data_IF_148243052560
#
_entry.id   IF_148243052560
#
_cell.length_a   1.000
_cell.length_b   1.000
_cell.length_c   1.000
_cell.angle_alpha   90.00
_cell.angle_beta   90.00
_cell.angle_gamma   90.00
#
_symmetry.space_group_name_H-M   'P 1'
#
loop_
_entity.id
_entity.type
_entity.pdbx_description
1 polymer ?
#
# COMPACT_ATOMS: atom_id res chain seq x y z
N UNK A 1 1.87 -17.58 -6.15
CA UNK A 1 1.73 -16.17 -5.31
C UNK A 1 0.71 -15.37 -5.41
N UNK A 2 -0.37 -15.58 -4.90
CA UNK A 2 -1.85 -14.17 -5.66
C UNK A 2 -1.72 -13.23 -4.93
N UNK A 3 -2.44 -12.32 -5.67
CA UNK A 3 -2.23 -11.07 -4.77
C UNK A 3 -2.96 -10.47 -3.64
N UNK A 4 -4.20 -11.74 -3.13
CA UNK A 4 -4.92 -11.63 -2.11
C UNK A 4 -4.03 -12.24 -0.83
N UNK A 5 -3.20 -13.09 -0.82
CA UNK A 5 -1.48 -13.43 -0.75
C UNK A 5 -0.88 -12.38 0.24
N UNK A 6 -0.59 -11.34 -0.43
CA UNK A 6 0.01 -10.45 0.04
C UNK A 6 -0.79 -9.56 0.71
N UNK A 7 -2.08 -9.34 0.60
CA UNK A 7 -2.79 -8.59 1.30
C UNK A 7 -3.04 -9.13 2.57
N UNK A 8 -3.28 -10.26 2.50
CA UNK A 8 -3.37 -10.90 3.90
C UNK A 8 -2.59 -10.98 5.21
N UNK A 9 -1.23 -10.25 4.53
CA UNK A 9 -0.48 -9.74 5.70
C UNK A 9 -0.18 -8.75 5.72
N UNK A 10 -1.17 -8.04 5.16
CA UNK A 10 -1.05 -5.97 4.87
C UNK A 10 -0.83 -5.43 6.22
N UNK A 11 -2.00 -5.87 7.39
CA UNK A 11 -1.86 -5.51 8.98
C UNK A 11 -0.84 -6.14 9.70
N UNK A 12 -0.46 -7.49 9.28
CA UNK A 12 1.01 -7.66 10.50
C UNK A 12 2.42 -6.98 10.18
N UNK A 13 2.54 -6.53 11.41
CA UNK A 13 4.34 -5.30 11.13
C UNK A 13 5.26 -6.09 10.66
N UNK A 14 6.02 -5.55 9.87
CA UNK A 14 7.84 -6.39 9.30
C UNK A 14 6.94 -7.24 8.83
N UNK A 15 6.00 -7.78 8.30
CA UNK A 15 5.47 -9.52 7.53
C UNK A 15 6.21 -8.51 5.93
N UNK A 16 5.79 -7.96 5.58
CA UNK A 16 7.00 -7.03 4.39
C UNK A 16 7.48 -5.76 4.61
N UNK A 17 8.18 -5.78 3.09
CA UNK A 17 9.31 -4.61 3.04
C UNK A 17 9.03 -3.94 1.57
N UNK A 18 8.72 -2.75 1.58
CA UNK A 18 8.96 -2.04 0.01
C UNK A 18 10.33 -1.59 -0.30
N UNK A 19 10.77 -1.53 -1.19
CA UNK A 19 11.96 -0.91 -1.98
C UNK A 19 11.99 -0.06 -3.15
N UNK A 20 11.93 0.87 -2.87
CA UNK A 20 11.33 2.19 -3.57
C UNK A 20 13.12 2.42 -4.70
N UNK A 21 13.26 1.40 -5.69
CA UNK A 21 14.47 0.94 -6.27
C UNK A 21 15.09 2.40 -7.39
N UNK A 22 14.12 3.07 -7.32
CA UNK A 22 14.45 4.04 -8.71
C UNK A 22 13.45 5.39 -8.50
N UNK A 23 13.93 6.56 -8.45
CA UNK A 23 12.88 7.79 -9.15
C UNK A 23 12.69 7.94 -10.25
N UNK A 24 13.66 6.90 -11.07
CA UNK A 24 13.25 7.63 -12.63
C UNK A 24 12.23 6.36 -12.85
N UNK A 25 11.39 7.40 -14.07
CA UNK A 25 10.71 6.80 -14.96
C UNK A 25 10.74 7.58 -16.02
N UNK A 26 10.52 6.48 -17.42
CA UNK A 26 10.08 7.01 -18.66
C UNK A 26 8.99 7.56 -19.03
N UNK A 27 7.49 7.60 -18.23
CA UNK A 27 6.18 8.00 -18.26
C UNK A 27 5.99 9.22 -17.43
N UNK A 28 5.31 10.08 -18.42
CA UNK A 28 4.68 11.09 -17.35
C UNK A 28 3.51 11.21 -16.71
N UNK A 29 2.96 10.35 -16.37
CA UNK A 29 1.28 10.17 -15.82
C UNK A 29 1.02 11.27 -14.63
N UNK A 30 0.06 11.65 -15.18
CA UNK A 30 -0.37 12.92 -14.29
C UNK A 30 -0.89 13.00 -13.11
N UNK A 31 -0.82 11.49 -12.59
CA UNK A 31 -1.18 11.82 -11.30
C UNK A 31 -0.01 11.13 -10.33
N UNK A 32 1.41 10.70 -10.98
CA UNK A 32 2.29 9.82 -10.18
C UNK A 32 2.66 10.67 -9.10
N UNK A 33 2.44 9.65 -7.67
CA UNK A 33 2.43 9.78 -6.14
C UNK A 33 4.07 10.11 -5.89
N UNK A 34 5.16 9.41 -6.34
CA UNK A 34 6.20 10.28 -6.41
C UNK A 34 7.13 10.90 -7.18
N UNK A 35 6.47 11.46 -7.75
CA UNK A 35 6.95 12.75 -8.83
C UNK A 35 8.03 12.29 -9.93
N UNK A 36 7.99 11.01 -10.02
CA UNK A 36 9.29 10.30 -11.29
C UNK A 36 9.13 10.67 -12.21
N UNK A 37 10.30 11.13 -12.72
CA UNK A 37 10.59 11.53 -14.45
C UNK A 37 11.92 10.49 -14.92
N UNK A 38 12.20 10.66 -16.06
CA UNK A 38 13.59 9.99 -16.64
C UNK A 38 14.96 10.70 -16.24
N UNK A 39 14.88 11.85 -15.51
CA UNK A 39 16.02 12.90 -14.79
C UNK A 39 16.01 13.02 -13.46
N UNK A 40 15.10 12.09 -12.70
CA UNK A 40 14.95 12.18 -11.72
C UNK A 40 16.27 11.41 -10.65
N UNK A 41 16.65 11.65 -9.28
CA UNK A 41 17.46 10.90 -8.81
C UNK A 41 17.70 8.98 -9.42
N UNK A 42 18.86 8.93 -8.94
CA UNK A 42 18.57 7.41 -8.97
C UNK A 42 20.47 7.23 -7.96
N UNK A 43 20.05 6.16 -6.89
CA UNK A 43 20.72 5.71 -5.88
C UNK A 43 21.54 4.67 -6.34
N UNK A 44 22.44 4.02 -5.64
CA UNK A 44 23.63 2.98 -6.05
C UNK A 44 23.03 1.33 -5.62
N UNK A 45 22.80 0.40 -6.34
CA UNK A 45 22.47 -0.67 -6.24
C UNK A 45 22.38 -1.13 -4.94
N UNK A 46 24.13 -0.77 -4.56
CA UNK A 46 24.66 -1.36 -3.34
C UNK A 46 23.76 -1.51 -1.78
N UNK A 47 23.10 0.12 -2.18
CA UNK A 47 21.91 0.05 -0.58
C UNK A 47 21.54 -0.67 -0.57
N UNK A 48 20.48 -1.44 -1.80
CA UNK A 48 19.69 -1.99 -1.56
C UNK A 48 19.82 -3.71 -1.86
N UNK A 49 20.82 -4.13 -2.26
CA UNK A 49 22.04 -5.31 -2.41
C UNK A 49 22.39 -5.32 -0.97
N UNK A 50 23.05 -4.53 -0.15
CA UNK A 50 23.56 -5.18 1.13
C UNK A 50 22.81 -4.82 2.02
N UNK A 51 21.24 -4.01 2.15
CA UNK A 51 20.40 -4.72 2.80
C UNK A 51 19.47 -5.84 2.57
N UNK A 52 19.02 -6.37 1.67
CA UNK A 52 18.45 -7.45 1.26
C UNK A 52 19.79 -8.77 1.65
N UNK A 53 21.54 -8.53 1.29
CA UNK A 53 22.08 -9.71 1.91
C UNK A 53 21.78 -9.85 3.28
N UNK A 54 21.55 -8.77 4.16
CA UNK A 54 21.35 -8.87 5.47
C UNK A 54 19.71 -10.02 6.08
N UNK A 55 19.48 -10.13 5.27
CA UNK A 55 18.48 -11.46 5.60
C UNK A 55 18.86 -12.80 5.90
N UNK A 56 18.13 -13.50 6.66
CA UNK A 56 18.13 -15.20 7.08
C UNK A 56 17.27 -15.79 6.95
N UNK A 57 16.88 -16.75 6.81
CA UNK A 57 15.84 -17.96 7.10
C UNK A 57 15.17 -17.42 8.52
N UNK A 58 15.49 -17.34 9.26
CA UNK A 58 15.32 -17.26 10.59
C UNK A 58 14.67 -15.48 10.90
N UNK A 59 15.21 -14.70 9.92
CA UNK A 59 15.20 -13.52 10.60
C UNK A 59 14.98 -12.32 8.48
N UNK A 60 13.79 -12.07 7.90
CA UNK A 60 13.38 -12.21 7.10
C UNK A 60 12.12 -11.13 7.24
N UNK A 61 11.40 -10.47 5.64
CA UNK A 61 10.28 -10.40 5.29
C UNK A 61 9.49 -11.79 5.49
N UNK A 62 7.75 -11.44 4.93
CA UNK A 62 7.62 -12.75 4.09
C UNK A 62 7.71 -12.47 3.06
N UNK A 63 7.66 -11.04 2.10
CA UNK A 63 7.61 -10.49 1.14
C UNK A 63 8.38 -9.04 0.96
N UNK A 64 8.97 -9.38 -0.30
CA UNK A 64 10.19 -8.41 -1.00
C UNK A 64 9.21 -7.59 -2.07
N UNK A 65 8.70 -6.10 -1.91
CA UNK A 65 7.81 -5.65 -3.16
C UNK A 65 9.38 -4.31 -3.77
N UNK A 66 8.78 -4.63 -4.74
CA UNK A 66 10.07 -3.51 -5.18
C UNK A 66 9.03 -2.60 -6.13
N UNK A 67 9.21 -1.41 -6.53
CA UNK A 67 8.68 -0.60 -7.13
C UNK A 67 9.22 0.93 -7.36
N UNK A 68 9.10 2.02 -6.93
CA UNK A 68 9.32 3.42 -7.95
C UNK A 68 8.78 3.99 -8.59
N UNK A 69 9.73 4.74 -9.55
CA UNK A 69 9.27 5.26 -11.05
C UNK A 69 9.04 4.22 -11.38
N UNK A 70 9.84 3.49 -12.41
CA UNK A 70 9.61 2.36 -13.36
C UNK A 70 11.27 0.98 -13.06
N UNK A 71 10.75 0.16 -12.19
CA UNK A 71 11.18 -0.69 -11.25
C UNK A 71 12.13 -1.24 -12.32
N UNK A 72 11.82 -1.40 -13.81
CA UNK A 72 12.52 -2.27 -14.88
C UNK A 72 13.66 -1.46 -15.66
N UNK A 73 13.75 -0.12 -15.00
CA UNK A 73 15.16 0.66 -15.26
C UNK A 73 15.95 -0.30 -14.59
N UNK A 74 16.02 -0.95 -13.98
CA UNK A 74 17.38 -1.61 -13.27
C UNK A 74 16.78 -3.19 -13.11
N UNK A 75 16.44 -3.83 -14.50
CA UNK A 75 15.90 -5.49 -14.23
C UNK A 75 17.40 -6.08 -13.47
N UNK A 76 18.53 -6.11 -13.79
CA UNK A 76 19.39 -6.64 -12.89
C UNK A 76 19.49 -6.59 -11.36
N UNK A 77 19.11 -5.52 -10.77
CA UNK A 77 19.11 -5.85 -9.61
C UNK A 77 17.42 -5.63 -8.99
N UNK A 78 16.30 -5.77 -9.81
CA UNK A 78 15.33 -6.74 -9.48
C UNK A 78 15.62 -8.27 -9.39
N UNK A 79 16.32 -8.66 -10.47
CA UNK A 79 16.54 -10.34 -10.39
C UNK A 79 17.34 -10.79 -8.98
N UNK A 80 18.74 -9.97 -8.34
CA UNK A 80 19.71 -9.90 -7.94
C UNK A 80 18.76 -9.69 -6.63
N UNK A 81 17.98 -9.52 -6.25
CA UNK A 81 17.20 -9.01 -5.32
C UNK A 81 15.87 -9.88 -4.80
N UNK A 82 15.36 -10.71 -6.06
CA UNK A 82 14.75 -11.83 -6.47
C UNK A 82 14.99 -12.92 -6.01
N UNK A 83 16.45 -13.49 -6.29
CA UNK A 83 17.49 -14.29 -6.75
C UNK A 83 17.58 -14.51 -5.03
N UNK A 84 18.04 -13.25 -4.09
CA UNK A 84 18.63 -13.60 -3.19
C UNK A 84 17.83 -13.87 -1.92
N UNK A 85 16.00 -13.03 -1.77
CA UNK A 85 14.89 -13.06 -1.52
C UNK A 85 14.44 -14.80 -0.98
N UNK A 86 14.64 -14.97 -2.08
CA UNK A 86 14.11 -16.57 -2.67
C UNK A 86 15.13 -17.61 -1.87
N UNK A 87 16.16 -17.01 -1.95
CA UNK A 87 17.41 -17.73 -0.49
C UNK A 87 16.80 -18.65 0.46
N UNK A 88 16.60 -17.28 0.93
CA UNK A 88 16.24 -17.06 2.68
C UNK A 88 14.80 -17.58 2.53
N UNK A 89 13.80 -17.68 1.60
CA UNK A 89 12.20 -18.25 1.76
C UNK A 89 11.43 -16.70 1.75
N UNK A 90 12.30 -15.81 1.63
CA UNK A 90 10.92 -14.55 1.07
C UNK A 90 10.41 -14.62 -0.61
N UNK A 91 9.05 -14.07 -0.27
CA UNK A 91 8.56 -14.05 -1.86
C UNK A 91 8.45 -12.58 -2.68
N UNK A 92 8.71 -11.97 -3.64
CA UNK A 92 8.97 -11.06 -4.16
C UNK A 92 8.11 -10.29 -5.39
N UNK A 93 7.90 -9.02 -5.15
CA UNK A 93 6.43 -8.60 -5.73
C UNK A 93 7.08 -7.20 -6.63
N UNK A 94 6.97 -7.32 -7.78
CA UNK A 94 7.13 -5.98 -8.72
C UNK A 94 6.02 -4.92 -9.06
N UNK A 95 5.78 -4.32 -8.66
CA UNK A 95 4.93 -3.11 -9.46
C UNK A 95 5.40 -1.84 -11.01
N UNK A 96 4.94 -2.39 -11.96
CA UNK A 96 5.75 -1.56 -13.22
C UNK A 96 4.71 -0.89 -13.86
N UNK A 97 5.19 0.27 -14.34
CA UNK A 97 4.32 0.89 -14.98
C UNK A 97 3.91 0.68 -16.19
N UNK A 98 4.62 -0.51 -17.21
CA UNK A 98 4.42 -1.68 -18.26
C UNK A 98 4.81 -0.63 -19.95
N UNK A 99 5.81 0.50 -19.24
CA UNK A 99 6.54 1.43 -20.24
C UNK A 99 7.59 0.25 -21.38
N UNK A 100 7.72 -0.94 -21.13
CA UNK A 100 8.51 -2.09 -22.17
C UNK A 100 7.51 -2.18 -23.01
N UNK A 101 5.81 -2.44 -22.95
CA UNK A 101 5.04 -3.44 -23.35
C UNK A 101 5.12 -2.24 -24.73
N UNK A 102 5.26 -1.61 -25.23
CA UNK A 102 5.36 -0.66 -25.99
C UNK A 102 6.01 -1.51 -27.60
N UNK A 103 7.33 -2.00 -26.98
CA UNK A 103 8.07 -3.15 -27.79
C UNK A 103 6.88 -4.57 -28.42
N UNK A 104 7.31 -4.57 -29.32
CA UNK A 104 6.43 -6.00 -30.13
C UNK A 104 6.60 -6.79 -29.19
N UNK A 105 8.46 -7.05 -28.56
CA UNK A 105 8.67 -7.91 -27.99
C UNK A 105 8.82 -7.69 -26.49
N UNK A 106 8.99 -8.42 -25.42
CA UNK A 106 9.84 -7.65 -23.95
C UNK A 106 11.07 -8.12 -23.92
N UNK A 107 12.09 -7.44 -23.54
CA UNK A 107 13.30 -7.41 -24.06
C UNK A 107 13.83 -8.56 -22.83
N UNK A 108 14.83 -9.54 -23.70
CA UNK A 108 15.50 -10.40 -22.80
C UNK A 108 15.65 -9.99 -21.03
N UNK A 109 16.16 -9.17 -21.11
CA UNK A 109 16.62 -8.79 -19.65
C UNK A 109 15.39 -8.44 -18.80
N UNK A 110 14.66 -7.75 -19.26
CA UNK A 110 13.43 -7.58 -18.21
C UNK A 110 12.61 -9.12 -18.59
N UNK A 111 12.40 -9.72 -19.31
CA UNK A 111 12.09 -11.10 -18.90
C UNK A 111 12.75 -12.17 -18.00
N UNK A 112 13.92 -11.98 -18.00
CA UNK A 112 14.67 -12.27 -16.84
C UNK A 112 14.75 -11.79 -15.36
N UNK A 113 13.91 -10.44 -15.17
CA UNK A 113 13.42 -9.48 -14.24
C UNK A 113 12.28 -10.16 -13.74
N UNK A 114 11.25 -10.82 -14.27
CA UNK A 114 10.11 -10.94 -14.40
C UNK A 114 10.04 -12.54 -14.02
N UNK A 115 10.74 -13.41 -14.89
CA UNK A 115 10.84 -14.66 -14.38
C UNK A 115 11.56 -15.10 -13.02
N UNK A 116 12.54 -13.88 -12.08
CA UNK A 116 12.70 -14.21 -10.97
C UNK A 116 11.99 -13.48 -9.73
N UNK A 117 11.04 -13.03 -10.11
CA UNK A 117 10.18 -12.39 -9.31
C UNK A 117 8.62 -13.45 -9.08
N UNK A 118 8.28 -13.64 -8.00
CA UNK A 118 7.02 -14.62 -7.60
C UNK A 118 6.02 -14.12 -7.64
N UNK A 119 5.44 -12.42 -8.31
CA UNK A 119 4.72 -12.15 -8.51
C UNK A 119 4.84 -10.84 -9.74
N UNK A 120 3.80 -10.70 -10.46
CA UNK A 120 4.26 -9.30 -11.24
C UNK A 120 3.09 -8.32 -11.32
N UNK A 121 2.72 -7.57 -11.02
CA UNK A 121 1.92 -6.39 -11.24
C UNK A 121 1.90 -5.13 -12.23
N UNK A 122 1.40 -4.97 -12.76
CA UNK A 122 1.07 -3.91 -14.02
C UNK A 122 0.17 -2.54 -13.30
N UNK A 123 0.82 -1.48 -13.38
CA UNK A 123 -0.06 -0.28 -13.00
C UNK A 123 -1.09 0.00 -14.85
N UNK A 124 -2.29 0.28 -14.39
CA UNK A 124 -3.04 0.62 -15.58
C UNK A 124 -3.73 1.56 -15.47
N UNK A 125 -4.10 3.07 -15.47
CA UNK A 125 -5.16 4.22 -15.77
C UNK A 125 -4.89 4.82 -17.17
N UNK A 126 -6.29 5.79 -17.13
CA UNK A 126 -6.15 6.85 -17.90
C UNK A 126 -4.90 7.87 -18.86
N UNK A 127 -4.21 7.79 -17.29
CA UNK A 127 -2.95 8.42 -17.52
C UNK A 127 -1.73 7.37 -17.82
N UNK A 128 -2.17 5.72 -17.42
CA UNK A 128 -0.29 5.18 -18.50
C UNK A 128 -0.89 4.94 -19.59
N UNK A 129 -2.19 5.11 -20.25
CA UNK A 129 -2.56 4.60 -21.46
C UNK A 129 -2.62 5.75 -21.88
N UNK A 130 -2.20 7.00 -21.80
CA UNK A 130 -1.74 8.21 -22.40
C UNK A 130 -0.21 7.95 -22.96
N UNK A 131 0.66 6.87 -22.17
CA UNK A 131 1.94 6.61 -22.45
C UNK A 131 2.20 5.16 -23.07
N UNK A 132 1.52 4.57 -22.87
CA UNK A 132 1.03 2.96 -23.18
C UNK A 132 0.13 2.15 -23.37
N UNK A 133 -0.52 1.90 -24.59
CA UNK A 133 -1.51 2.04 -24.80
C UNK A 133 -1.82 0.26 -24.02
N UNK A 134 -3.58 0.40 -23.29
CA UNK A 134 -3.78 -1.03 -22.97
C UNK A 134 -4.02 -2.31 -23.21
N UNK A 135 -3.85 -2.65 -24.81
CA UNK A 135 -3.86 -3.58 -25.73
C UNK A 135 -2.57 -4.05 -25.69
N UNK A 136 -1.23 -3.15 -25.51
CA UNK A 136 0.04 -3.67 -25.42
C UNK A 136 0.16 -3.93 -23.67
N UNK A 137 -0.52 -3.51 -22.98
CA UNK A 137 -0.10 -4.22 -21.29
C UNK A 137 -0.87 -5.53 -21.63
N UNK A 138 -2.16 -5.62 -22.07
CA UNK A 138 -3.12 -6.65 -22.24
C UNK A 138 -2.37 -7.65 -22.59
N UNK A 139 -1.41 -7.65 -24.01
CA UNK A 139 -0.83 -8.78 -24.54
C UNK A 139 0.04 -9.66 -24.05
N UNK A 140 1.30 -8.38 -23.18
CA UNK A 140 2.22 -9.03 -22.30
C UNK A 140 1.28 -9.76 -21.36
N UNK A 141 0.82 -8.82 -20.20
CA UNK A 141 0.30 -9.97 -19.29
C UNK A 141 -0.69 -11.08 -19.71
N UNK A 142 -1.29 -11.23 -20.63
CA UNK A 142 -1.92 -12.32 -21.27
C UNK A 142 -0.61 -13.44 -21.74
N UNK A 143 0.40 -13.16 -22.06
CA UNK A 143 2.08 -14.15 -22.47
C UNK A 143 1.90 -14.45 -20.93
N UNK A 144 2.10 -13.65 -20.22
CA UNK A 144 3.70 -13.72 -18.88
C UNK A 144 2.09 -15.05 -17.88
N UNK A 145 0.97 -14.52 -18.52
CA UNK A 145 -0.14 -15.62 -17.76
C UNK A 145 -0.11 -17.04 -18.34
N UNK A 146 0.00 -17.10 -19.69
CA UNK A 146 0.11 -18.48 -20.82
C UNK A 146 1.22 -18.63 -20.33
N UNK A 147 2.52 -18.34 -19.75
CA UNK A 147 3.74 -19.16 -19.46
C UNK A 147 3.97 -19.22 -17.89
N UNK A 148 2.58 -19.10 -17.07
CA UNK A 148 2.43 -19.33 -15.50
C UNK A 148 3.14 -18.31 -14.68
N UNK A 149 3.02 -17.32 -15.16
CA UNK A 149 3.72 -16.30 -13.91
C UNK A 149 2.04 -15.67 -13.76
N UNK A 150 2.14 -15.72 -12.01
CA UNK A 150 1.25 -14.70 -11.48
C UNK A 150 1.56 -13.28 -11.68
N UNK A 151 0.40 -12.59 -12.16
CA UNK A 151 0.20 -11.35 -12.34
C UNK A 151 -1.01 -10.56 -11.81
N UNK A 152 -1.43 -9.13 -11.16
CA UNK A 152 -2.18 -8.58 -11.16
C UNK A 152 -2.19 -7.48 -11.88
N UNK A 153 -3.28 -6.53 -11.80
CA UNK A 153 -3.33 -4.63 -11.87
C UNK A 153 -3.45 -4.29 -11.25
N UNK A 154 -2.97 -2.95 -10.66
CA UNK A 154 -3.61 -1.90 -10.36
C UNK A 154 -4.55 -1.17 -10.86
N UNK A 155 -5.62 -1.13 -11.51
CA UNK A 155 -6.43 0.04 -11.83
C UNK A 155 -6.92 1.23 -10.73
N UNK A 156 -6.69 2.63 -11.33
CA UNK A 156 -6.96 4.12 -10.59
C UNK A 156 -7.63 4.31 -11.95
N UNK A 157 -8.72 5.03 -10.79
CA UNK A 157 -9.81 6.11 -11.34
C UNK A 157 -9.89 7.36 -10.13
N UNK A 158 -10.57 8.38 -10.84
CA UNK A 158 -11.01 9.28 -10.04
C UNK A 158 -12.14 9.31 -9.45
N UNK A 159 -12.82 8.70 -9.61
CA UNK A 159 -14.13 7.92 -8.29
C UNK A 159 -14.54 6.96 -8.49
N UNK A 160 -15.50 6.42 -7.96
CA UNK A 160 -15.80 5.02 -8.33
C UNK A 160 -17.07 4.69 -9.89
N UNK A 161 -17.26 6.08 -9.87
CA UNK A 161 -18.52 5.88 -11.32
C UNK A 161 -17.71 6.48 -12.65
N UNK A 162 -16.05 6.37 -12.58
CA UNK A 162 -15.33 7.18 -13.65
C UNK A 162 -15.75 5.76 -14.88
N UNK A 163 -16.06 6.29 -16.06
CA UNK A 163 -16.18 5.69 -17.18
C UNK A 163 -15.36 4.75 -17.25
N UNK A 164 -13.89 4.96 -17.12
CA UNK A 164 -12.61 4.76 -17.63
C UNK A 164 -12.42 3.19 -17.03
N UNK A 165 -12.78 3.10 -15.67
CA UNK A 165 -13.11 1.88 -14.36
C UNK A 165 -13.46 0.28 -15.38
N UNK A 166 -14.96 1.34 -15.90
CA UNK A 166 -15.56 -0.11 -16.13
C UNK A 166 -15.46 -0.58 -17.49
N UNK A 167 -15.08 0.36 -18.60
CA UNK A 167 -14.35 -0.43 -19.36
C UNK A 167 -12.87 -0.62 -19.75
N UNK A 168 -11.52 -0.65 -18.82
CA UNK A 168 -10.80 -0.93 -18.26
C UNK A 168 -11.22 -2.28 -17.51
N UNK A 169 -12.01 -2.52 -16.35
CA UNK A 169 -12.04 -3.53 -15.86
C UNK A 169 -12.75 -4.88 -16.58
N UNK A 170 -13.45 -4.23 -17.53
CA UNK A 170 -14.30 -5.19 -18.57
C UNK A 170 -13.29 -5.95 -19.10
N UNK A 171 -12.88 -4.71 -20.07
CA UNK A 171 -11.41 -5.63 -21.36
C UNK A 171 -10.62 -6.15 -20.76
N UNK A 172 -10.16 -5.66 -19.35
CA UNK A 172 -8.85 -6.85 -18.51
C UNK A 172 -9.83 -8.30 -18.52
N UNK A 173 -10.77 -8.28 -18.03
CA UNK A 173 -11.70 -9.51 -17.64
C UNK A 173 -11.66 -10.37 -19.11
N UNK A 174 -11.99 -9.83 -19.91
CA UNK A 174 -12.49 -10.43 -21.33
C UNK A 174 -10.84 -11.08 -21.77
N UNK A 175 -10.25 -9.86 -21.53
CA UNK A 175 -8.14 -10.55 -22.02
C UNK A 175 -8.05 -10.93 -21.31
N UNK A 176 -7.96 -11.36 -20.34
CA UNK A 176 -7.37 -12.11 -19.22
C UNK A 176 -7.62 -13.70 -18.63
N UNK A 177 -9.28 -13.51 -19.16
CA UNK A 177 -10.52 -14.45 -19.06
C UNK A 177 -10.22 -14.74 -17.32
N UNK A 178 -10.78 -13.72 -16.75
CA UNK A 178 -11.13 -13.58 -15.12
C UNK A 178 -9.93 -14.34 -14.56
N UNK A 179 -8.49 -14.34 -15.05
CA UNK A 179 -7.29 -15.13 -13.59
C UNK A 179 -6.79 -14.47 -13.58
N UNK A 180 -6.90 -13.43 -13.61
CA UNK A 180 -5.86 -12.04 -12.83
C UNK A 180 -6.36 -10.95 -11.73
N UNK A 181 -6.17 -10.92 -10.62
CA UNK A 181 -6.66 -10.41 -9.77
C UNK A 181 -6.61 -8.75 -10.00
N UNK A 182 -7.49 -7.61 -9.79
CA UNK A 182 -7.52 -6.38 -9.90
C UNK A 182 -7.82 -5.57 -8.86
N UNK A 183 -7.07 -4.94 -8.32
CA UNK A 183 -6.93 -4.24 -7.22
C UNK A 183 -7.55 -2.34 -7.92
N UNK A 184 -8.24 -2.19 -7.63
CA UNK A 184 -9.00 -0.66 -8.15
C UNK A 184 -8.79 0.03 -6.86
N UNK A 185 -8.20 1.24 -6.93
CA UNK A 185 -7.99 2.28 -6.03
C UNK A 185 -8.67 3.63 -6.49
N UNK A 186 -8.15 4.64 -6.11
CA UNK A 186 -8.60 5.93 -6.83
C UNK A 186 -7.73 6.94 -6.13
N UNK A 187 -7.73 8.01 -7.59
CA UNK A 187 -6.20 9.07 -7.39
C UNK A 187 -6.22 9.79 -6.12
N UNK A 188 -5.62 9.93 -5.82
CA UNK A 188 -5.02 10.57 -4.11
C UNK A 188 -4.70 11.64 -4.40
N UNK A 189 -4.81 13.12 -3.94
CA UNK A 189 -4.02 14.33 -3.71
C UNK A 189 -2.72 14.16 -3.82
N UNK A 190 -1.62 12.94 -3.82
CA UNK A 190 -0.04 12.90 -3.92
C UNK A 190 0.61 13.41 -5.20
N UNK A 191 1.44 13.49 -4.79
CA UNK A 191 2.98 14.23 -5.65
C UNK A 191 1.88 15.30 -7.06
N UNK A 192 2.37 14.50 -8.10
CA UNK A 192 1.76 15.57 -9.22
C UNK A 192 0.05 15.53 -9.61
N UNK A 193 -0.86 14.92 -8.69
CA UNK A 193 -2.30 15.12 -8.70
C UNK A 193 -2.30 16.33 -7.48
N UNK A 194 -1.71 16.80 -6.70
CA UNK A 194 -1.89 17.94 -5.46
C UNK A 194 -2.43 18.81 -6.12
N UNK A 195 -2.14 19.15 -7.61
CA UNK A 195 -2.26 20.46 -8.58
C UNK A 195 -3.69 20.77 -8.84
N UNK A 196 -4.07 19.64 -8.84
CA UNK A 196 -5.24 19.98 -10.08
C UNK A 196 -6.19 18.83 -10.04
N UNK A 197 -6.25 17.87 -8.66
CA UNK A 197 -7.19 16.78 -8.49
C UNK A 197 -8.55 17.48 -7.96
N UNK A 198 -8.42 18.06 -6.84
CA UNK A 198 -9.54 18.95 -6.67
C UNK A 198 -10.37 19.57 -7.82
N UNK A 199 -9.89 20.52 -8.04
CA UNK A 199 -10.63 21.20 -9.22
C UNK A 199 -10.95 20.11 -10.70
N UNK A 200 -10.63 18.86 -10.82
CA UNK A 200 -11.12 18.05 -11.75
C UNK A 200 -12.30 17.64 -11.28
N UNK A 201 -12.08 17.00 -9.92
CA UNK A 201 -13.50 16.06 -8.96
C UNK A 201 -14.34 17.63 -9.22
N UNK A 202 -14.59 19.01 -8.44
CA UNK A 202 -15.21 20.07 -8.69
C UNK A 202 -16.04 20.24 -9.92
N UNK A 203 -15.04 20.06 -11.39
CA UNK A 203 -16.09 20.03 -12.52
C UNK A 203 -16.40 19.10 -12.78
N UNK A 204 -16.30 17.84 -12.35
CA UNK A 204 -17.42 16.76 -12.84
C UNK A 204 -18.65 16.29 -11.44
N UNK A 205 -18.70 17.11 -10.84
CA UNK A 205 -19.27 17.43 -9.74
C UNK A 205 -19.18 16.78 -8.43
N UNK A 206 -18.29 16.25 -8.46
CA UNK A 206 -17.74 15.41 -7.75
C UNK A 206 -16.69 16.04 -6.35
N UNK A 207 -17.40 15.92 -5.05
CA UNK A 207 -16.83 16.53 -4.02
C UNK A 207 -15.21 15.32 -3.77
N UNK A 208 -14.37 15.83 -3.48
CA UNK A 208 -12.99 15.63 -3.08
C UNK A 208 -13.51 14.71 -1.23
N UNK A 209 -12.83 13.82 -1.22
CA UNK A 209 -12.99 13.19 -0.07
C UNK A 209 -12.02 13.41 0.54
N UNK A 210 -12.08 13.90 2.14
CA UNK A 210 -10.49 13.89 3.01
C UNK A 210 -10.04 12.70 2.84
N UNK A 211 -10.11 11.70 2.47
CA UNK A 211 -9.15 10.28 2.48
C UNK A 211 -8.90 10.56 0.95
N UNK A 212 -9.17 10.90 0.21
CA UNK A 212 -8.27 11.31 -1.12
C UNK A 212 -7.21 12.56 -1.13
N UNK A 213 -7.99 13.63 -0.02
CA UNK A 213 -7.16 14.60 0.35
C UNK A 213 -5.94 14.63 0.86
N UNK A 214 -5.91 12.99 2.20
CA UNK A 214 -4.64 13.23 2.71
C UNK A 214 -3.79 11.82 2.67
N UNK A 215 -4.54 10.97 1.48
CA UNK A 215 -3.77 9.81 1.19
C UNK A 215 -4.11 8.53 2.06
N UNK A 216 -5.39 8.75 2.65
CA UNK A 216 -5.37 7.83 3.70
C UNK A 216 -6.18 6.27 3.11
N UNK A 217 -6.88 6.78 2.38
CA UNK A 217 -7.51 5.72 1.59
C UNK A 217 -8.96 6.01 0.95
N UNK A 218 -9.63 5.17 0.90
CA UNK A 218 -11.21 5.32 -0.50
C UNK A 218 -12.56 6.41 0.28
N UNK A 219 -12.79 7.08 -0.81
CA UNK A 219 -13.97 7.99 -0.87
C UNK A 219 -14.75 7.26 -0.07
N UNK A 220 -15.43 5.90 0.01
CA UNK A 220 -16.54 5.57 0.32
C UNK A 220 -16.51 5.40 1.34
N UNK A 221 -15.96 5.43 2.29
CA UNK A 221 -16.18 5.97 3.94
C UNK A 221 -14.94 6.54 4.23
N UNK A 222 -14.87 7.34 5.17
CA UNK A 222 -13.80 8.21 5.88
C UNK A 222 -13.66 7.13 6.69
N UNK A 223 -12.15 6.56 6.13
CA UNK A 223 -11.81 5.22 7.30
C UNK A 223 -11.23 5.62 8.89
N UNK A 224 -11.55 6.95 9.10
CA UNK A 224 -11.15 7.39 10.60
C UNK A 224 -12.48 8.03 10.65
N UNK A 225 -13.48 7.92 10.61
CA UNK A 225 -14.87 8.50 11.28
C UNK A 225 -14.86 7.93 12.50
N UNK A 226 -14.50 6.38 12.41
CA UNK A 226 -15.09 5.82 14.09
C UNK A 226 -13.69 5.83 14.70
N UNK A 227 -13.57 5.97 15.71
CA UNK A 227 -12.16 6.38 16.71
C UNK A 227 -12.42 5.38 17.33
N UNK A 228 -11.46 4.14 17.88
CA UNK A 228 -10.13 4.43 17.25
C UNK A 228 -10.43 3.64 16.02
N UNK A 229 -9.15 3.98 14.82
CA UNK A 229 -8.96 3.80 13.27
C UNK A 229 -8.31 3.23 13.06
N UNK A 230 -7.56 1.93 13.41
CA UNK A 230 -6.14 1.09 13.33
C UNK A 230 -5.92 1.63 11.79
N UNK A 231 -4.17 1.94 11.70
CA UNK A 231 -3.12 2.13 10.44
C UNK A 231 -2.59 0.85 9.77
N UNK A 232 -3.26 0.11 8.90
CA UNK A 232 -2.45 -0.79 8.31
C UNK A 232 -1.17 -0.12 7.53
N UNK A 233 -1.14 1.25 6.91
CA UNK A 233 0.09 1.41 6.13
C UNK A 233 1.17 1.74 7.18
N UNK A 234 1.41 1.62 8.16
CA UNK A 234 2.57 1.55 9.38
C UNK A 234 3.00 0.23 9.44
N UNK A 235 2.20 -0.65 8.65
CA UNK A 235 2.40 -2.20 9.04
C UNK A 235 3.47 -2.54 8.31
N UNK A 236 4.38 -2.13 7.13
CA UNK A 236 5.13 -2.46 6.54
C UNK A 236 6.24 -0.94 6.17
N UNK A 237 7.30 -1.38 6.44
CA UNK A 237 8.58 -0.21 6.32
C UNK A 237 8.82 -0.46 4.44
N UNK A 238 8.82 0.95 4.14
CA UNK A 238 9.85 1.34 3.15
C UNK A 238 10.85 1.78 2.86
N UNK A 239 11.66 1.25 2.61
CA UNK A 239 13.26 1.68 2.07
C UNK A 239 12.88 2.92 0.59
N UNK A 240 13.62 4.01 1.07
CA UNK A 240 13.35 5.28 -0.11
C UNK A 240 13.98 4.87 -0.82
N UNK A 241 14.57 6.18 -1.97
CA UNK A 241 15.29 5.96 -2.77
C UNK A 241 16.90 6.41 -2.67
N UNK A 242 16.92 7.03 -1.35
CA UNK A 242 18.21 7.19 -0.84
C UNK A 242 18.37 6.49 -0.30
N UNK A 243 17.68 5.49 0.51
CA UNK A 243 18.47 4.33 1.36
C UNK A 243 17.56 4.53 3.14
N UNK A 244 16.49 5.70 2.92
CA UNK A 244 16.08 5.88 4.03
C UNK A 244 14.88 5.51 4.41
N UNK A 245 14.73 4.41 5.79
CA UNK A 245 14.00 3.33 5.90
C UNK A 245 12.73 4.24 6.99
N UNK A 246 11.74 4.19 6.22
CA UNK A 246 10.36 4.81 6.56
C UNK A 246 9.24 3.61 6.72
N UNK A 247 8.34 3.88 8.68
CA UNK A 247 7.69 2.97 8.77
C UNK A 247 6.78 2.91 7.67
N UNK A 248 6.15 3.57 7.00
CA UNK A 248 5.21 4.04 5.93
C UNK A 248 5.52 4.24 4.83
N UNK A 249 4.18 3.31 4.02
CA UNK A 249 4.02 3.49 2.59
C UNK A 249 3.59 4.46 1.91
N UNK A 250 3.11 5.33 2.53
CA UNK A 250 1.93 6.26 2.01
C UNK A 250 2.96 7.16 1.36
N UNK A 251 2.84 7.93 -0.10
CA UNK A 251 4.31 8.47 -0.39
C UNK A 251 4.34 10.12 0.03
N UNK A 252 3.35 10.78 0.51
CA UNK A 252 3.54 11.95 1.14
C UNK A 252 3.88 11.98 2.42
N UNK A 253 3.55 10.50 3.02
CA UNK A 253 4.46 11.02 4.40
C UNK A 253 5.97 10.25 3.80
N UNK A 254 6.01 9.73 3.16
CA UNK A 254 7.60 9.15 2.26
C UNK A 254 8.29 10.48 2.17
N UNK A 255 7.91 11.10 1.28
CA UNK A 255 8.56 12.52 0.62
C UNK A 255 8.73 13.86 1.76
N UNK A 256 7.73 13.21 3.47
CA UNK A 256 7.64 14.21 4.13
C UNK A 256 7.06 15.40 4.10
N UNK A 257 5.34 15.36 4.79
CA UNK A 257 4.80 16.73 5.16
C UNK A 257 5.66 17.81 5.36
N UNK A 258 5.40 18.75 4.59
CA UNK A 258 6.49 20.06 5.39
C UNK A 258 8.14 19.62 5.15
N UNK A 259 8.47 18.90 4.99
CA UNK A 259 9.50 18.95 4.10
C UNK A 259 10.21 18.13 5.53
N UNK A 260 9.96 17.31 6.21
CA UNK A 260 10.30 17.17 7.93
C UNK A 260 9.49 15.39 7.37
N UNK A 261 10.49 14.09 7.86
CA UNK A 261 9.73 13.06 8.33
C UNK A 261 9.71 13.32 9.99
N UNK A 262 8.69 12.64 10.74
CA UNK A 262 8.98 12.10 12.17
C UNK A 262 9.53 11.70 12.84
N UNK A 263 10.26 11.39 13.75
CA UNK A 263 11.55 10.60 13.94
C UNK A 263 10.65 9.59 14.59
N UNK A 264 9.33 9.03 15.24
CA UNK A 264 8.66 8.15 15.15
C UNK A 264 8.12 7.35 14.37
N UNK A 265 8.25 7.68 12.87
CA UNK A 265 8.10 7.10 11.34
C UNK A 265 9.69 6.84 10.71
N UNK A 266 10.93 7.55 11.00
CA UNK A 266 12.35 7.33 10.91
C UNK A 266 12.46 6.27 11.64
N UNK A 267 12.86 5.13 10.70
CA UNK A 267 13.28 3.71 11.54
C UNK A 267 14.99 3.44 11.86
N UNK A 268 15.64 4.31 10.35
CA UNK A 268 16.31 4.16 10.38
C UNK A 268 17.26 4.34 8.72
N UNK A 269 18.44 3.45 8.34
CA UNK A 269 19.17 3.59 6.85
C UNK A 269 19.50 2.49 6.38
N UNK A 270 19.38 2.01 5.10
CA UNK A 270 19.27 0.53 4.49
C UNK A 270 20.95 0.29 4.21
N UNK A 271 21.80 1.30 4.26
CA UNK A 271 23.19 1.11 4.36
C UNK A 271 23.87 1.28 5.71
N UNK A 272 23.17 1.74 6.74
CA UNK A 272 24.04 1.44 7.86
C UNK A 272 23.60 0.06 9.04
N UNK A 273 21.87 0.11 8.77
CA UNK A 273 21.06 -0.48 9.82
C UNK A 273 20.69 -1.73 9.26
N UNK A 274 20.67 -3.10 9.57
CA UNK A 274 20.31 -4.46 9.20
C UNK A 274 19.16 -4.37 9.57
N UNK A 275 18.83 -5.43 8.92
CA UNK A 275 16.73 -5.66 8.77
C UNK A 275 16.41 -6.14 10.39
N UNK A 276 17.34 -7.03 10.81
CA UNK A 276 17.01 -7.16 12.32
C UNK A 276 16.38 -6.05 13.25
N UNK A 277 17.65 -5.31 13.28
CA UNK A 277 17.42 -3.74 13.93
C UNK A 277 16.35 -2.98 13.27
N UNK A 278 16.19 -2.98 12.39
CA UNK A 278 14.56 -2.27 12.01
C UNK A 278 13.67 -2.77 12.02
N UNK A 279 13.24 -4.34 11.51
CA UNK A 279 12.42 -4.88 12.56
C UNK A 279 12.03 -4.66 14.18
N UNK A 280 13.01 -4.68 14.54
CA UNK A 280 12.70 -4.94 15.95
C UNK A 280 12.81 -3.12 16.38
N UNK A 281 13.27 -1.94 15.92
CA UNK A 281 12.57 -0.41 16.09
C UNK A 281 10.81 -0.73 15.33
N UNK A 282 10.80 -1.33 14.35
CA UNK A 282 9.08 -1.05 13.98
C UNK A 282 8.24 -2.18 14.72
N UNK A 283 8.71 -2.90 15.44
CA UNK A 283 8.32 -3.71 16.13
C UNK A 283 7.73 -3.02 17.56
N UNK A 284 8.85 -2.57 18.00
CA UNK A 284 9.16 -2.11 20.00
C UNK A 284 8.57 -0.83 19.85
N UNK A 285 8.61 0.21 18.87
CA UNK A 285 8.24 1.63 19.00
C UNK A 285 6.53 2.00 19.30
N UNK A 286 6.91 2.57 20.92
CA UNK A 286 5.34 2.65 21.47
C UNK A 286 4.73 3.29 20.22
N UNK A 287 4.87 4.46 19.70
CA UNK A 287 4.01 5.57 18.70
C UNK A 287 3.56 4.51 17.52
N UNK A 288 4.43 3.53 16.86
CA UNK A 288 4.38 2.83 15.96
C UNK A 288 3.07 1.52 16.40
N UNK A 289 3.32 0.99 17.27
CA UNK A 289 2.14 0.21 18.34
C UNK A 289 0.89 0.94 18.20
N UNK A 290 0.79 1.65 18.85
CA UNK A 290 -0.22 2.61 19.08
C UNK A 290 -1.18 3.20 17.64
N UNK A 291 0.15 3.74 16.75
CA UNK A 291 -0.84 3.99 15.44
C UNK A 291 -1.44 2.92 14.40
N UNK A 292 -1.19 1.89 14.95
CA UNK A 292 -1.18 0.62 14.29
C UNK A 292 -2.72 0.12 14.83
N UNK A 293 -2.99 -0.20 16.60
CA UNK A 293 -3.75 -0.39 16.82
C UNK A 293 -4.82 0.54 16.94
N UNK A 294 -5.14 1.96 17.55
CA UNK A 294 -5.42 2.81 17.62
C UNK A 294 -5.73 3.87 16.18
N UNK A 295 -4.50 4.26 15.91
CA UNK A 295 -4.52 5.42 15.12
C UNK A 295 -4.24 6.60 15.29
N UNK A 296 -3.98 7.63 14.73
CA UNK A 296 -2.73 8.69 15.29
C UNK A 296 -3.88 9.60 16.02
N UNK A 297 -5.18 9.87 15.33
CA UNK A 297 -6.08 10.54 16.35
C UNK A 297 -6.43 10.45 17.17
N UNK A 298 -6.98 9.37 17.80
CA UNK A 298 -7.07 8.67 19.07
C UNK A 298 -6.19 8.69 20.01
N UNK A 299 -4.74 8.42 19.64
CA UNK A 299 -3.53 8.84 20.41
C UNK A 299 -3.19 9.81 20.50
N UNK A 300 -3.64 11.05 19.47
CA UNK A 300 -3.14 12.34 19.44
C UNK A 300 -4.32 12.87 21.32
N UNK A 301 -5.62 12.43 20.96
CA UNK A 301 -6.76 12.76 21.88
C UNK A 301 -6.30 12.49 23.48
N UNK A 302 -5.92 11.41 23.46
CA UNK A 302 -5.37 10.39 24.25
C UNK A 302 -4.26 11.37 25.07
N UNK A 303 -3.38 11.57 24.95
CA UNK A 303 -2.39 11.87 25.67
C UNK A 303 -2.06 14.03 25.11
N UNK A 304 -3.74 14.39 25.13
CA UNK A 304 -4.21 15.96 25.03
C UNK A 304 -3.69 16.70 23.89
N UNK A 305 -2.98 16.00 23.00
CA UNK A 305 -2.07 16.46 22.35
C UNK A 305 -3.05 17.18 20.92
N UNK A 306 -2.78 18.13 20.49
CA UNK A 306 -3.93 18.69 19.55
C UNK A 306 -3.91 17.45 17.90
N UNK A 307 -5.35 17.41 17.32
CA UNK A 307 -4.98 16.88 16.23
C UNK A 307 -4.96 17.60 15.01
N UNK A 308 -4.12 16.86 14.08
CA UNK A 308 -3.48 17.50 12.63
C UNK A 308 -5.18 17.87 11.49
N UNK A 309 -5.22 18.53 10.76
CA UNK A 309 -6.05 18.56 9.88
C UNK A 309 -6.11 17.16 9.11
N UNK A 310 -6.63 16.22 9.34
CA UNK A 310 -7.05 14.70 8.78
C UNK A 310 -5.63 13.87 8.96
N UNK A 311 -5.72 12.31 8.54
CA UNK A 311 -5.50 11.09 9.87
C UNK A 311 -3.94 11.72 9.72
N UNK A 312 -3.28 11.59 8.72
CA UNK A 312 -1.67 11.44 8.64
C UNK A 312 -1.22 12.76 8.51
N UNK A 313 -2.07 13.74 9.28
CA UNK A 313 -1.51 14.87 9.81
C UNK A 313 -1.59 14.83 11.01
N UNK A 314 -2.39 14.60 11.81
CA UNK A 314 -2.43 14.07 13.15
C UNK A 314 -1.40 13.03 13.37
N UNK A 315 -1.17 12.10 12.19
CA UNK A 315 0.13 11.02 12.72
C UNK A 315 1.63 12.05 12.40
N UNK A 316 1.67 12.85 11.85
CA UNK A 316 3.19 13.70 11.99
C UNK A 316 3.21 14.73 12.66
N UNK A 317 1.96 14.89 13.69
CA UNK A 317 2.09 15.88 14.95
C UNK A 317 2.68 14.94 16.46
N UNK A 318 2.33 13.54 16.11
CA UNK A 318 2.30 12.76 17.40
C UNK A 318 3.68 12.57 17.99
N UNK A 319 4.86 12.67 17.42
CA UNK A 319 5.85 13.15 17.66
C UNK A 319 7.31 14.23 17.91
N UNK A 320 5.96 15.41 17.53
CA UNK A 320 6.36 17.20 17.52
C UNK A 320 6.65 16.96 18.64
N UNK A 321 5.56 17.07 19.61
CA UNK A 321 6.05 17.22 21.04
C UNK A 321 6.29 16.15 21.99
N UNK A 322 7.41 16.20 22.78
CA UNK A 322 8.23 15.05 23.37
C UNK A 322 6.99 14.78 24.80
N UNK A 323 6.59 15.47 24.96
CA UNK A 323 5.18 15.20 26.04
C UNK A 323 4.25 14.54 26.06
N UNK A 324 3.73 14.64 24.34
CA UNK A 324 2.58 13.65 23.35
C UNK A 324 3.02 12.21 23.34
N UNK A 325 4.38 12.26 23.56
CA UNK A 325 5.67 10.79 22.56
C UNK A 325 5.52 10.00 24.23
N UNK A 326 5.71 11.00 25.68
CA UNK A 326 5.80 10.50 26.42
C UNK A 326 4.43 9.96 27.07
N UNK A 327 3.75 10.48 27.04
CA UNK A 327 1.57 10.24 27.37
C UNK A 327 1.53 8.84 26.65
N UNK A 328 1.96 8.81 25.28
CA UNK A 328 1.81 7.76 24.04
C UNK A 328 2.44 6.16 24.79
N UNK A 329 3.44 6.82 25.54
CA UNK A 329 4.29 5.68 25.56
C UNK A 329 3.45 5.26 27.20
N UNK A 330 3.16 6.19 27.81
CA UNK A 330 2.96 5.69 29.06
C UNK A 330 1.34 4.99 29.20
N UNK A 331 0.94 5.26 28.19
CA UNK A 331 -0.76 4.74 27.39
C UNK A 331 -0.46 2.92 26.97
N UNK A 332 0.90 2.79 25.76
CA UNK A 332 1.30 1.82 25.56
C UNK A 332 1.35 1.00 26.58
N UNK A 333 2.12 1.00 27.68
CA UNK A 333 2.88 0.39 28.73
C UNK A 333 1.71 -0.16 29.87
N UNK A 334 -0.05 0.46 29.65
CA UNK A 334 -0.76 -0.13 30.20
C UNK A 334 -1.00 -1.63 30.13
N UNK A 335 -1.59 -2.49 31.20
CA UNK A 335 -1.63 -3.85 30.57
C UNK A 335 -3.06 -4.13 29.96
N UNK A 336 -4.10 -3.61 30.53
CA UNK A 336 -5.38 -3.16 29.63
C UNK A 336 -5.13 -2.72 28.26
N UNK A 337 -4.19 -1.99 27.68
CA UNK A 337 -3.70 -1.27 26.53
C UNK A 337 -3.36 -2.36 25.90
N UNK A 338 -1.84 -3.15 26.50
CA UNK A 338 -1.74 -4.14 25.52
C UNK A 338 -2.56 -5.48 25.43
N UNK A 339 -3.74 -5.52 26.05
CA UNK A 339 -4.60 -6.68 26.04
C UNK A 339 -5.72 -5.85 24.55
N UNK A 340 -5.58 -4.52 24.54
CA UNK A 340 -6.91 -4.13 23.51
C UNK A 340 -5.60 -4.16 22.51
N UNK A 341 -4.84 -4.15 22.30
CA UNK A 341 -3.63 -4.09 21.21
C UNK A 341 -3.79 -5.31 20.90
N UNK A 342 -3.53 -6.37 21.29
CA UNK A 342 -3.48 -7.87 21.04
C UNK A 342 -5.19 -8.38 20.82
N UNK A 343 -6.27 -7.82 20.92
CA UNK A 343 -7.63 -7.83 20.03
C UNK A 343 -7.81 -7.48 19.29
N UNK A 344 -7.45 -5.63 19.14
CA UNK A 344 -7.57 -4.94 17.53
C UNK A 344 -6.92 -6.11 16.49
N UNK A 345 -5.10 -6.09 16.83
CA UNK A 345 -4.48 -7.51 15.88
C UNK A 345 -5.39 -8.56 15.43
N UNK A 346 -6.16 -8.96 16.43
CA UNK A 346 -6.78 -10.56 16.18
C UNK A 346 -8.13 -10.14 15.25
N UNK A 347 -8.80 -8.76 15.12
CA UNK A 347 -10.21 -8.67 14.84
C UNK A 347 -9.64 -7.88 13.22
N UNK A 348 -8.20 -7.36 13.22
CA UNK A 348 -7.98 -6.61 12.15
C UNK A 348 -7.51 -7.95 10.98
N UNK A 349 -7.00 -9.04 12.00
CA UNK A 349 -5.88 -9.88 10.92
C UNK A 349 -7.69 -10.94 10.79
N UNK A 350 -8.36 -10.93 11.43
CA UNK A 350 -9.77 -12.01 10.59
C UNK A 350 -10.60 -11.27 9.75
N UNK A 351 -10.30 -10.01 9.61
CA UNK A 351 -11.30 -9.25 8.39
C UNK A 351 -10.34 -9.70 7.13
N UNK A 352 -9.03 -9.84 7.33
CA UNK A 352 -8.27 -10.04 6.64
C UNK A 352 -8.12 -8.94 4.75
N UNK A 353 -8.19 -9.84 3.87
CA UNK A 353 -7.71 -8.65 2.81
C UNK A 353 -8.89 -8.11 2.52
N UNK A 354 -9.83 -8.53 2.66
CA UNK A 354 -11.37 -8.16 1.68
C UNK A 354 -11.21 -6.40 2.82
N UNK A 355 -10.99 -6.58 3.97
CA UNK A 355 -11.12 -5.39 5.24
C UNK A 355 -10.37 -4.01 4.41
N UNK A 356 -8.85 -5.01 4.32
CA UNK A 356 -8.03 -3.75 3.62
C UNK A 356 -8.36 -3.24 2.08
N UNK A 357 -9.06 -4.07 1.39
CA UNK A 357 -9.79 -3.96 0.07
C UNK A 357 -10.77 -2.63 0.45
N UNK A 358 -11.53 -3.03 1.47
CA UNK A 358 -12.96 -1.92 1.81
C UNK A 358 -12.12 -0.48 2.13
N UNK A 359 -11.00 -0.56 2.70
CA UNK A 359 -10.66 0.26 3.20
C UNK A 359 -9.90 1.59 2.79
N UNK A 360 -8.61 0.98 1.44
CA UNK A 360 -7.78 1.56 0.79
C UNK A 360 -8.19 1.40 -0.71
N UNK A 361 -9.50 0.58 -0.96
CA UNK A 361 -9.51 0.01 -2.60
C UNK A 361 -10.78 0.49 -2.64
N UNK A 362 -11.60 0.39 -3.78
CA UNK A 362 -12.87 0.84 -3.88
C UNK A 362 -14.16 -0.17 -3.33
N UNK A 363 -15.42 0.18 -2.98
CA UNK A 363 -16.41 -0.89 -2.58
C UNK A 363 -16.95 -1.30 -3.71
N UNK A 364 -17.40 -0.63 -4.89
CA UNK A 364 -17.67 -1.04 -6.03
C UNK A 364 -17.09 -2.31 -6.56
N UNK A 365 -15.62 -1.90 -6.72
CA UNK A 365 -14.56 -3.24 -7.67
C UNK A 365 -13.59 -4.02 -6.73
N UNK A 366 -14.06 -3.98 -5.13
CA UNK A 366 -13.33 -4.82 -4.06
C UNK A 366 -13.59 -6.23 -4.45
N UNK A 367 -14.47 -7.16 -5.27
CA UNK A 367 -14.52 -8.13 -5.89
C UNK A 367 -13.69 -8.83 -7.00
N UNK A 368 -12.92 -7.78 -7.33
CA UNK A 368 -12.38 -8.12 -8.45
C UNK A 368 -10.48 -8.26 -7.88
N UNK A 369 -10.53 -8.77 -6.65
CA UNK A 369 -9.05 -8.74 -6.44
C UNK A 369 -9.35 -10.87 -5.95
N UNK A 370 -10.59 -11.01 -5.99
CA UNK A 370 -10.89 -12.51 -5.79
C UNK A 370 -10.63 -13.23 -7.16
N UNK A 371 -10.39 -12.35 -8.37
CA UNK A 371 -10.02 -12.99 -9.83
C UNK A 371 -9.15 -13.97 -9.70
N UNK A 372 -8.87 -15.27 -10.62
CA UNK A 372 -7.58 -16.11 -10.28
C UNK A 372 -7.35 -16.69 -9.18
N UNK A 373 -8.14 -16.79 -8.14
CA UNK A 373 -8.18 -17.06 -6.41
C UNK A 373 -8.69 -18.49 -6.48
N UNK A 374 -8.31 -19.88 -6.21
CA UNK A 374 -8.37 -20.95 -6.52
C UNK A 374 -10.11 -21.07 -5.48
N UNK A 375 -10.26 -20.55 -3.93
CA UNK A 375 -11.35 -19.87 -3.60
C UNK A 375 -11.97 -19.05 -3.63
N UNK A 376 -11.89 -18.25 -5.07
CA UNK A 376 -12.89 -16.94 -5.07
C UNK A 376 -14.59 -17.31 -4.92
N UNK A 377 -15.03 -18.44 -5.57
CA UNK A 377 -16.37 -18.57 -5.16
C UNK A 377 -16.49 -18.40 -3.50
N UNK A 378 -16.17 -18.82 -2.51
CA UNK A 378 -16.24 -19.03 -1.42
C UNK A 378 -15.95 -17.55 -0.50
N UNK A 379 -14.98 -16.75 -1.20
CA UNK A 379 -14.79 -15.35 -0.80
C UNK A 379 -15.76 -14.39 -1.44
N UNK A 380 -16.31 -14.85 -2.29
CA UNK A 380 -17.06 -14.10 -2.69
C UNK A 380 -18.62 -13.90 -2.52
N UNK A 381 -18.81 -15.05 -1.15
CA UNK A 381 -20.20 -15.11 -1.08
C UNK A 381 -19.91 -14.46 0.28
N UNK A 382 -18.63 -14.33 1.24
CA UNK A 382 -18.41 -13.52 2.25
C UNK A 382 -18.55 -12.32 1.67
N UNK A 383 -17.74 -11.69 1.11
CA UNK A 383 -17.87 -10.40 0.35
C UNK A 383 -19.37 -9.90 0.47
N UNK A 384 -20.12 -10.35 -0.30
CA UNK A 384 -21.34 -10.54 -0.61
C UNK A 384 -21.90 -10.14 0.83
N UNK A 385 -22.02 -11.08 1.44
CA UNK A 385 -22.75 -11.80 3.02
C UNK A 385 -22.36 -10.29 3.95
N UNK A 386 -21.12 -9.70 4.01
CA UNK A 386 -20.84 -8.69 4.61
C UNK A 386 -20.89 -7.62 4.21
N UNK A 387 -21.08 -7.20 2.86
CA UNK A 387 -21.78 -6.27 1.97
C UNK A 387 -23.54 -5.97 1.96
N UNK A 388 -23.79 -6.95 2.38
CA UNK A 388 -25.96 -6.48 2.89
C UNK A 388 -25.47 -6.23 4.17
N UNK A 389 -25.03 -6.60 5.13
CA UNK A 389 -25.01 -6.55 6.64
C UNK A 389 -24.93 -4.66 6.35
N UNK A 390 -25.53 -4.32 6.19
CA UNK A 390 -25.42 -2.72 6.38
C UNK A 390 -25.41 -2.04 7.78
N UNK A 391 -25.00 -0.74 8.18
CA UNK A 391 -24.47 -0.59 9.09
C UNK A 391 -25.27 -0.64 10.61
N UNK A 392 -26.75 -1.01 10.01
CA UNK A 392 -28.08 -1.36 11.32
C UNK A 392 -27.11 -2.48 12.10
N UNK A 393 -26.03 -3.00 12.09
CA UNK A 393 -25.84 -4.03 13.43
C UNK A 393 -24.72 -3.25 14.13
N UNK A 394 -23.74 -2.25 13.59
CA UNK A 394 -23.58 -1.05 14.91
C UNK A 394 -24.44 -0.36 15.81
N UNK A 395 -25.59 -0.08 15.47
CA UNK A 395 -26.61 0.39 16.08
C UNK A 395 -26.85 -0.17 17.50
N UNK A 396 -26.92 -1.71 17.38
CA UNK A 396 -26.77 -2.32 18.59
C UNK A 396 -25.46 -2.32 19.91
N UNK A 397 -24.88 -1.53 19.48
CA UNK A 397 -23.90 -1.30 20.43
C UNK A 397 -23.88 0.13 20.86
N UNK A 398 -25.08 0.88 20.61
CA UNK A 398 -25.19 2.17 21.05
C UNK A 398 -26.83 2.08 22.23
N UNK A 399 -27.53 1.00 22.27
CA UNK A 399 -28.11 0.88 22.91
C UNK A 399 -27.87 0.02 24.05
N UNK A 400 -26.62 -0.76 24.52
CA UNK A 400 -26.26 -1.80 25.08
C UNK A 400 -25.42 -0.19 26.01
N UNK A 401 -24.69 0.96 25.86
CA UNK A 401 -23.96 2.14 26.64
C UNK A 401 -25.63 2.95 27.43
N UNK A 402 -26.50 2.97 26.88
CA UNK A 402 -27.64 3.05 27.18
C UNK A 402 -28.43 2.47 28.64
N UNK A 403 -27.82 1.75 29.53
CA UNK A 403 -28.31 1.01 30.39
C UNK A 403 -27.46 0.39 31.64
N UNK A 404 -26.40 1.32 31.45
CA UNK A 404 -25.27 1.43 32.60
C UNK A 404 -24.88 2.94 33.20
N UNK A 405 -25.87 3.54 33.81
CA UNK A 405 -26.20 4.74 34.28
C UNK A 405 -26.82 4.18 35.64
#
# INVERSE_FOLDING_TARGET
>A
MHLLDVLEVRSRPAAAVMLALTRRCPLKCRHCSTESLMNSEQHDAEIFENFVAGFTPENRPDYVLMSGGEVLLRPRLVQRIAERCREVGAQTHILSGMFFARSARVPDRIMAAIDAVDHFSASLDTYHEEEVPREDVLRVLRQLLDAGKDVSLQVVGLDEEDPYLVEATGDIREALDDRAPIWVSLVQAGGRAKEWLDDELIRRGVRPTRAQQDGSGSPAVDPHRLLPAPCSLAAWPLVSFDGTVVACCNQDVVDGLGGRLPAHLRLGHAAEDPWEELRRRHLDRHLLRGIRAFGPQYLADQAGAGCGEGYCASCFKLSADPATSAGVRALMHRPSTVLMEQQITRMVDQVGPAGFARRYGTRRYGHLLLLGHPDSAELQAQYTAEGKAGPGAAQAGEEVLKCAG
#
